data_IF_912177879051
#
_entry.id   IF_912177879051
#
_cell.length_a   1.000
_cell.length_b   1.000
_cell.length_c   1.000
_cell.angle_alpha   90.00
_cell.angle_beta   90.00
_cell.angle_gamma   90.00
#
_symmetry.space_group_name_H-M   'P 1'
#
loop_
_entity.id
_entity.type
_entity.pdbx_description
1 polymer ?
#
# COMPACT_ATOMS: atom_id res chain seq x y z
N UNK A 1 -18.19 -22.71 -0.35
CA UNK A 1 -17.67 -22.81 0.80
C UNK A 1 -16.26 -22.79 0.73
N UNK A 2 -14.81 -22.09 1.15
CA UNK A 2 -14.96 -21.67 2.22
C UNK A 2 -13.86 -20.69 2.57
N UNK A 3 -14.22 -19.25 1.81
CA UNK A 3 -12.70 -18.15 1.66
C UNK A 3 -12.56 -18.09 3.19
N UNK A 4 -13.53 -18.44 4.31
CA UNK A 4 -13.70 -17.49 5.55
C UNK A 4 -12.66 -17.86 6.57
N UNK A 5 -11.75 -19.05 6.07
CA UNK A 5 -11.18 -19.84 7.68
C UNK A 5 -9.46 -19.97 7.57
N UNK A 6 -9.09 -19.20 6.39
CA UNK A 6 -7.65 -18.98 6.09
C UNK A 6 -6.96 -18.09 7.38
N UNK A 7 -6.03 -18.09 8.01
CA UNK A 7 -5.56 -17.30 9.03
C UNK A 7 -4.88 -16.05 8.38
N UNK A 8 -4.80 -15.03 8.94
CA UNK A 8 -4.69 -13.90 8.16
C UNK A 8 -2.61 -13.69 7.40
N UNK A 9 -2.19 -14.44 7.90
CA UNK A 9 -1.19 -15.19 7.98
C UNK A 9 -0.66 -15.65 6.42
N UNK A 10 -1.58 -16.60 6.25
CA UNK A 10 -1.74 -17.31 4.97
C UNK A 10 -2.39 -15.90 3.86
N UNK A 11 -3.38 -15.16 4.53
CA UNK A 11 -3.46 -14.30 3.26
C UNK A 11 -2.56 -13.01 2.72
N UNK A 12 -1.76 -12.76 3.91
CA UNK A 12 -0.53 -11.74 3.92
C UNK A 12 0.42 -12.92 3.00
N UNK A 13 0.89 -13.54 3.42
CA UNK A 13 1.91 -14.34 2.24
C UNK A 13 1.07 -14.86 1.03
N UNK A 14 -0.16 -15.11 0.63
CA UNK A 14 -0.84 -15.33 -0.53
C UNK A 14 -0.67 -13.24 -1.34
N UNK A 15 -0.87 -12.86 -0.82
CA UNK A 15 -1.33 -11.50 -1.19
C UNK A 15 0.23 -10.94 -1.99
N UNK A 16 1.00 -11.15 -0.68
CA UNK A 16 2.71 -10.86 -0.95
C UNK A 16 2.83 -11.44 -2.12
N UNK A 17 2.73 -13.05 -2.88
CA UNK A 17 3.18 -13.61 -3.92
C UNK A 17 2.33 -12.57 -5.36
N UNK A 18 1.52 -12.16 -5.31
CA UNK A 18 0.78 -11.16 -6.23
C UNK A 18 0.93 -10.40 -6.51
N UNK A 19 1.95 -9.15 -4.97
CA UNK A 19 2.24 -7.73 -5.35
C UNK A 19 3.18 -7.51 -6.60
N UNK A 20 4.21 -9.16 -6.82
CA UNK A 20 5.25 -8.58 -7.60
C UNK A 20 4.50 -9.31 -8.76
N UNK A 21 4.61 -8.05 -10.10
CA UNK A 21 4.24 -8.84 -10.99
C UNK A 21 5.54 -8.74 -12.52
N UNK A 22 5.14 -8.95 -13.21
CA UNK A 22 6.22 -8.86 -14.52
C UNK A 22 7.54 -7.68 -14.61
N UNK A 23 8.67 -7.47 -14.83
CA UNK A 23 9.91 -6.81 -14.87
C UNK A 23 10.37 -6.40 -13.27
N UNK A 24 9.85 -7.04 -12.14
CA UNK A 24 10.06 -6.85 -10.66
C UNK A 24 9.33 -5.56 -10.55
N UNK A 25 8.33 -4.94 -11.24
CA UNK A 25 7.14 -4.13 -10.81
C UNK A 25 6.11 -4.83 -9.37
N UNK A 26 5.76 -3.91 -8.70
CA UNK A 26 5.00 -4.02 -7.64
C UNK A 26 3.89 -3.49 -8.04
N UNK A 27 2.67 -4.55 -8.04
CA UNK A 27 0.84 -3.80 -8.26
C UNK A 27 0.93 -3.24 -6.84
N UNK A 28 0.11 -1.60 -7.12
CA UNK A 28 0.24 -1.03 -5.70
C UNK A 28 -1.41 -1.87 -5.19
N UNK A 29 -2.65 -2.09 -5.97
CA UNK A 29 -3.68 -2.55 -5.42
C UNK A 29 -2.99 -3.85 -4.51
N UNK A 30 -2.58 -5.07 -4.68
CA UNK A 30 -1.90 -6.27 -4.25
C UNK A 30 -0.95 -5.38 -2.87
N UNK A 31 -0.22 -4.48 -3.23
CA UNK A 31 0.53 -3.59 -2.14
C UNK A 31 -0.38 -3.53 -1.08
N UNK A 32 -1.50 -2.67 -1.20
CA UNK A 32 -1.93 -2.10 -0.47
C UNK A 32 -3.08 -2.87 0.49
N UNK A 33 -3.54 -4.14 -0.23
CA UNK A 33 -4.39 -5.00 0.58
C UNK A 33 -3.03 -5.82 0.94
N UNK A 34 -2.04 -6.07 0.80
CA UNK A 34 -1.03 -6.34 1.87
C UNK A 34 -0.89 -5.97 3.04
N UNK A 35 -0.48 -4.73 3.25
CA UNK A 35 -0.74 -3.45 4.23
C UNK A 35 -2.04 -3.70 4.95
N UNK A 36 -3.58 -3.75 4.69
CA UNK A 36 -4.87 -4.18 5.20
C UNK A 36 -4.30 -4.82 5.80
N UNK A 37 -4.12 -6.52 5.70
CA UNK A 37 -3.51 -7.59 6.37
C UNK A 37 -2.57 -7.51 7.55
N UNK A 38 -1.39 -7.09 7.36
CA UNK A 38 -1.05 -6.78 8.24
C UNK A 38 -1.14 -6.05 9.38
N UNK A 39 -1.86 -5.03 8.68
CA UNK A 39 -2.64 -4.34 10.38
C UNK A 39 -3.59 -4.82 10.99
N UNK A 40 -4.50 -5.62 10.53
CA UNK A 40 -5.11 -6.73 10.85
C UNK A 40 -4.87 -7.74 12.09
N UNK A 41 -3.57 -8.09 11.63
CA UNK A 41 -2.59 -8.68 12.48
C UNK A 41 -2.09 -8.21 13.55
N UNK A 42 -1.43 -6.87 13.18
CA UNK A 42 -1.10 -6.00 14.58
C UNK A 42 -2.18 -5.74 15.68
N UNK A 43 -2.88 -5.04 15.21
CA UNK A 43 -4.31 -4.80 16.09
C UNK A 43 -4.43 -6.17 16.93
N UNK A 44 -4.41 -7.25 16.28
CA UNK A 44 -4.77 -8.66 17.56
C UNK A 44 -3.60 -8.85 18.23
N UNK A 45 -2.71 -7.91 18.24
CA UNK A 45 -1.26 -8.33 19.38
C UNK A 45 -1.65 -7.52 20.59
N UNK A 46 -1.96 -6.02 20.36
CA UNK A 46 -2.33 -5.01 21.70
C UNK A 46 -2.68 -3.77 21.12
N UNK A 47 -3.69 -3.21 22.19
CA UNK A 47 -3.50 -1.52 21.63
C UNK A 47 -2.41 -1.13 21.59
N UNK A 48 -1.44 -1.07 21.86
CA UNK A 48 0.29 -0.50 22.00
C UNK A 48 -0.04 -0.21 20.34
N UNK A 49 -0.24 -0.75 19.69
CA UNK A 49 0.08 -0.71 17.94
C UNK A 49 -1.19 -0.07 17.51
N UNK A 50 -2.53 0.48 18.29
CA UNK A 50 -3.49 1.21 17.61
C UNK A 50 -3.13 2.77 16.78
N UNK A 51 -1.37 3.38 17.52
CA UNK A 51 -1.58 4.54 16.92
C UNK A 51 -0.75 4.22 15.24
N UNK A 52 0.12 2.92 15.46
CA UNK A 52 0.51 2.77 14.74
C UNK A 52 -0.04 2.04 13.61
N UNK A 53 -0.86 1.45 13.41
CA UNK A 53 -2.15 0.73 12.44
C UNK A 53 -2.91 2.04 12.11
N UNK A 54 -3.17 3.28 12.99
CA UNK A 54 -3.66 3.99 12.30
C UNK A 54 -3.55 5.06 11.66
N UNK A 55 -1.54 5.29 11.74
CA UNK A 55 -0.71 6.12 10.88
C UNK A 55 -1.03 5.22 9.33
N UNK A 56 -0.72 4.03 9.64
CA UNK A 56 0.04 3.12 8.56
C UNK A 56 -1.51 2.99 7.56
N UNK A 57 -2.76 2.77 8.07
CA UNK A 57 -3.76 2.90 7.45
C UNK A 57 -4.27 4.22 6.32
N UNK A 58 -3.75 5.36 7.40
CA UNK A 58 -4.67 6.24 6.82
C UNK A 58 -3.61 6.83 5.66
N UNK A 59 -1.89 6.47 5.44
CA UNK A 59 -1.59 6.48 4.23
C UNK A 59 -2.20 5.32 2.85
N UNK A 60 -2.04 4.24 3.42
CA UNK A 60 -2.80 3.77 2.50
C UNK A 60 -4.01 3.81 1.83
N UNK A 61 -4.79 4.02 2.74
CA UNK A 61 -5.95 5.19 2.45
C UNK A 61 -5.66 5.96 1.52
N UNK A 62 -4.91 7.39 1.47
CA UNK A 62 -4.04 8.07 0.45
C UNK A 62 -3.69 7.49 -0.60
N UNK A 63 -3.57 6.15 -0.62
CA UNK A 63 -2.82 5.71 -1.74
C UNK A 63 -4.08 5.29 -2.53
N UNK A 64 -5.10 4.32 -1.87
CA UNK A 64 -5.78 3.57 -2.37
C UNK A 64 -7.29 4.85 -2.91
N UNK A 65 -7.14 6.17 -2.54
CA UNK A 65 -7.95 7.35 -3.14
C UNK A 65 -6.93 7.64 -4.70
N UNK A 66 -5.98 7.87 -4.55
CA UNK A 66 -5.30 7.98 -5.40
C UNK A 66 -5.19 6.90 -6.91
N UNK A 67 -4.81 5.67 -6.41
CA UNK A 67 -5.29 4.46 -7.24
C UNK A 67 -6.87 4.82 -7.62
N UNK A 68 -7.77 5.11 -6.91
CA UNK A 68 -9.33 5.41 -7.59
C UNK A 68 -9.56 6.56 -8.46
N UNK A 69 -8.67 7.32 -8.51
CA UNK A 69 -8.71 8.77 -8.90
C UNK A 69 -7.97 8.27 -10.61
N UNK A 70 -7.15 7.55 -10.46
CA UNK A 70 -6.00 7.60 -11.51
C UNK A 70 -5.44 6.23 -12.18
N UNK A 71 -6.30 4.86 -11.96
CA UNK A 71 -5.70 3.48 -11.82
C UNK A 71 -4.93 3.03 -13.00
N UNK A 72 -5.01 3.59 -14.13
CA UNK A 72 -3.71 3.35 -14.81
C UNK A 72 -2.86 4.01 -14.54
N UNK A 73 -2.41 5.05 -14.02
CA UNK A 73 -1.00 5.96 -13.66
C UNK A 73 -0.81 5.48 -12.15
N UNK A 74 -1.11 4.92 -11.49
CA UNK A 74 -1.10 4.73 -10.07
C UNK A 74 -1.23 2.83 -9.87
N UNK A 75 -1.40 2.36 -11.27
CA UNK A 75 -1.15 1.13 -11.59
C UNK A 75 -0.10 0.09 -10.54
N UNK A 76 1.02 0.78 -10.58
CA UNK A 76 2.28 0.01 -10.11
C UNK A 76 2.71 1.47 -9.35
N UNK A 77 3.84 0.67 -8.27
CA UNK A 77 4.63 1.35 -8.05
C UNK A 77 5.50 2.23 -9.04
N UNK A 78 6.23 1.86 -9.84
CA UNK A 78 7.15 2.35 -11.16
C UNK A 78 5.99 3.19 -12.14
N UNK A 79 4.48 2.94 -12.07
CA UNK A 79 4.57 3.73 -12.87
C UNK A 79 3.54 5.23 -12.45
N UNK A 80 3.51 4.92 -11.21
CA UNK A 80 2.93 6.09 -9.80
C UNK A 80 4.31 6.90 -9.74
N UNK A 81 5.56 6.51 -9.69
CA UNK A 81 6.48 7.75 -9.50
C UNK A 81 6.94 8.33 -10.97
N UNK A 82 6.74 7.41 -11.87
CA UNK A 82 6.69 7.60 -13.33
C UNK A 82 5.79 9.34 -13.72
N UNK A 83 4.64 9.09 -13.43
CA UNK A 83 3.24 9.72 -13.21
C UNK A 83 3.53 11.37 -12.38
N UNK A 84 4.52 11.23 -11.07
CA UNK A 84 4.56 12.01 -9.98
C UNK A 84 6.04 12.32 -10.36
N UNK A 85 7.28 12.11 -11.22
CA UNK A 85 8.06 13.16 -11.84
C UNK A 85 7.26 13.67 -12.89
N UNK A 86 7.12 12.81 -14.08
CA UNK A 86 6.56 14.05 -15.10
C UNK A 86 5.24 15.20 -14.66
N UNK A 87 4.71 14.98 -13.41
CA UNK A 87 3.69 16.48 -12.82
C UNK A 87 4.70 16.74 -12.33
N UNK A 88 5.93 16.60 -11.44
CA UNK A 88 6.64 17.74 -10.28
C UNK A 88 6.43 17.12 -8.93
N UNK A 89 5.07 16.46 -8.81
CA UNK A 89 4.41 16.51 -7.68
C UNK A 89 5.63 15.76 -6.59
N UNK A 90 6.34 14.72 -6.86
CA UNK A 90 7.68 14.34 -6.28
C UNK A 90 8.33 15.48 -5.86
N UNK A 91 8.73 16.64 -7.02
CA UNK A 91 9.57 17.58 -6.66
C UNK A 91 8.82 18.55 -5.38
N UNK A 92 8.07 18.25 -4.97
CA UNK A 92 6.95 18.79 -3.86
C UNK A 92 7.58 18.99 -1.73
N UNK A 93 8.15 19.54 -1.91
CA UNK A 93 8.86 19.74 -0.89
C UNK A 93 8.01 18.99 0.66
N UNK A 94 7.29 18.86 0.46
CA UNK A 94 5.99 18.10 1.59
C UNK A 94 6.08 16.91 0.64
N UNK A 95 6.49 15.88 1.36
CA UNK A 95 6.44 14.32 1.08
C UNK A 95 5.22 13.57 1.30
N UNK A 96 4.44 14.13 2.35
CA UNK A 96 3.03 13.82 2.80
C UNK A 96 2.01 14.33 1.86
N UNK A 97 2.42 14.29 0.42
CA UNK A 97 1.37 14.98 -0.52
C UNK A 97 1.63 13.92 -1.60
N UNK A 98 2.37 13.25 -2.12
CA UNK A 98 2.72 12.02 -3.20
C UNK A 98 2.18 10.63 -2.86
N UNK A 99 2.00 9.90 -3.75
CA UNK A 99 1.85 8.78 -3.31
C UNK A 99 2.99 8.05 -3.55
N UNK A 100 4.36 8.30 -3.98
CA UNK A 100 5.71 8.56 -3.69
C UNK A 100 5.87 8.91 -2.19
N UNK A 101 5.52 9.65 -1.80
CA UNK A 101 6.06 10.00 -0.59
C UNK A 101 4.98 8.96 0.63
N UNK A 102 4.07 8.76 0.70
CA UNK A 102 3.00 7.60 1.22
C UNK A 102 3.63 6.67 1.06
N UNK A 103 3.96 6.25 0.20
CA UNK A 103 4.83 4.64 0.04
C UNK A 103 6.15 4.77 0.71
N UNK A 104 6.82 6.01 0.68
CA UNK A 104 8.28 6.22 1.54
C UNK A 104 7.90 5.70 3.17
N UNK A 105 6.69 6.13 3.94
CA UNK A 105 6.11 5.46 4.78
C UNK A 105 5.80 4.23 4.94
N UNK A 106 5.54 3.66 4.43
CA UNK A 106 5.31 2.23 3.93
C UNK A 106 6.19 1.11 4.04
N UNK A 107 7.29 1.72 2.98
CA UNK A 107 8.35 0.78 3.09
C UNK A 107 9.66 1.04 4.14
N UNK A 108 9.12 2.24 4.80
CA UNK A 108 10.20 2.12 6.44
C UNK A 108 10.61 0.97 7.37
#
# INVERSE_FOLDING_TARGET
MEKSKRPETYRIMHTLERTIIANDDVDLEQYLLLWKHICRIMSSWSTIFSFVVKDVMNKAEKLTEMLERDAVAYKTIMSMAQKEDENGTIRNKKPNRSGTGHLLVLNR
#
